data_IF_142228005331
#
_entry.id   IF_142228005331
#
_cell.length_a   1.000
_cell.length_b   1.000
_cell.length_c   1.000
_cell.angle_alpha   90.00
_cell.angle_beta   90.00
_cell.angle_gamma   90.00
#
_symmetry.space_group_name_H-M   'P 1'
#
loop_
_entity.id
_entity.type
_entity.pdbx_description
1 polymer ?
#
# COMPACT_ATOMS: atom_id res chain seq x y z
N UNK A 1 48.67 62.92 7.64
CA UNK A 1 48.51 61.24 8.05
C UNK A 1 46.85 61.13 7.81
N UNK A 2 46.90 59.77 6.76
CA UNK A 2 45.46 59.45 6.52
C UNK A 2 45.20 58.56 6.92
N UNK A 3 44.56 58.35 7.70
CA UNK A 3 44.15 57.05 8.20
C UNK A 3 42.95 55.83 6.92
N UNK A 4 43.07 54.98 6.77
CA UNK A 4 42.45 54.33 5.95
C UNK A 4 41.25 53.23 6.61
N UNK A 5 40.26 53.73 6.88
CA UNK A 5 39.52 52.59 7.75
C UNK A 5 39.06 51.28 6.70
N UNK A 6 39.64 50.32 6.48
CA UNK A 6 39.04 49.09 6.07
C UNK A 6 37.59 48.91 6.26
N UNK A 7 36.50 48.91 5.66
CA UNK A 7 35.12 47.95 6.36
C UNK A 7 35.58 46.75 5.26
N UNK A 8 35.68 45.88 6.24
CA UNK A 8 35.59 44.08 5.89
C UNK A 8 33.58 44.36 5.79
N UNK A 9 33.15 44.10 4.77
CA UNK A 9 32.13 43.72 4.10
C UNK A 9 31.91 42.02 4.24
N UNK A 10 31.64 41.39 5.65
CA UNK A 10 31.06 39.76 5.67
C UNK A 10 29.86 40.39 4.89
N UNK A 11 30.15 39.23 3.83
CA UNK A 11 29.02 38.83 2.98
C UNK A 11 28.71 37.49 3.68
N UNK A 12 27.06 37.42 4.27
CA UNK A 12 26.72 36.14 4.71
C UNK A 12 25.90 35.57 3.21
N UNK A 13 26.72 33.95 2.76
CA UNK A 13 26.80 33.76 1.88
C UNK A 13 25.19 33.03 2.09
N UNK A 14 23.75 33.03 1.51
CA UNK A 14 22.66 32.45 2.40
C UNK A 14 22.84 31.13 2.17
N UNK A 15 22.66 29.91 3.50
CA UNK A 15 22.45 28.24 2.54
C UNK A 15 21.36 27.90 2.42
N UNK A 16 21.75 28.20 1.00
CA UNK A 16 20.72 27.49 0.16
C UNK A 16 20.23 26.18 0.67
N UNK A 17 19.25 26.14 1.35
CA UNK A 17 18.78 24.81 1.82
C UNK A 17 18.50 24.16 0.21
N UNK A 18 19.51 23.32 0.12
CA UNK A 18 18.79 22.28 -1.78
C UNK A 18 18.05 21.08 -0.96
N UNK A 19 16.48 21.03 -1.57
CA UNK A 19 16.09 19.58 -1.54
C UNK A 19 16.80 18.31 -2.39
N UNK A 20 17.03 17.56 -1.77
CA UNK A 20 17.83 16.34 -2.16
C UNK A 20 16.45 15.65 -2.81
N UNK A 21 16.61 15.26 -4.38
CA UNK A 21 15.22 14.23 -4.79
C UNK A 21 15.91 13.08 -5.44
N UNK A 22 15.92 12.50 -4.89
CA UNK A 22 15.83 10.57 -5.76
C UNK A 22 14.97 10.30 -6.19
N UNK A 23 15.07 9.62 -7.52
CA UNK A 23 13.71 8.84 -8.35
C UNK A 23 14.29 7.63 -8.46
N UNK A 24 13.76 6.44 -7.79
CA UNK A 24 14.20 5.32 -8.19
C UNK A 24 12.48 4.87 -8.70
N UNK A 25 12.20 4.61 -9.59
CA UNK A 25 10.81 4.21 -10.13
C UNK A 25 10.33 2.73 -9.68
N UNK A 26 9.16 2.86 -9.10
CA UNK A 26 8.54 3.53 -9.01
C UNK A 26 8.22 4.34 -7.78
N UNK A 27 10.10 4.54 -7.18
CA UNK A 27 9.63 5.66 -5.84
C UNK A 27 10.61 7.07 -6.15
N UNK A 28 9.56 8.06 -5.34
CA UNK A 28 10.40 9.18 -5.44
C UNK A 28 11.07 9.37 -3.96
N UNK A 29 11.79 9.82 -3.59
CA UNK A 29 12.61 10.41 -2.09
C UNK A 29 12.37 11.32 -2.37
N UNK A 30 12.30 12.32 -0.97
CA UNK A 30 12.87 14.21 -1.04
C UNK A 30 13.27 13.85 0.48
N UNK A 31 14.34 14.48 0.24
CA UNK A 31 14.89 15.18 1.84
C UNK A 31 15.30 16.57 1.95
N UNK A 32 14.49 17.49 3.29
CA UNK A 32 14.61 18.36 3.07
C UNK A 32 15.36 18.69 4.36
N UNK A 33 16.57 19.76 4.85
CA UNK A 33 16.72 19.98 5.86
C UNK A 33 16.45 20.52 6.64
N UNK A 34 16.29 20.19 7.89
CA UNK A 34 15.47 20.22 9.24
C UNK A 34 16.20 21.65 9.81
N UNK A 35 15.65 22.96 10.01
CA UNK A 35 16.44 24.18 10.24
C UNK A 35 16.90 24.73 11.40
N UNK A 36 16.58 23.58 12.14
CA UNK A 36 16.55 23.85 13.55
C UNK A 36 17.55 22.26 14.24
N UNK A 37 18.46 22.54 14.77
CA UNK A 37 18.87 21.43 15.98
C UNK A 37 20.56 20.47 15.67
N UNK A 38 20.49 19.85 14.37
CA UNK A 38 20.98 19.09 14.22
C UNK A 38 21.85 19.42 12.44
N UNK A 39 23.02 19.89 12.26
CA UNK A 39 23.75 19.46 10.94
C UNK A 39 23.24 18.68 9.89
N UNK A 40 22.86 17.44 10.75
CA UNK A 40 23.13 16.12 10.08
C UNK A 40 21.62 15.43 10.15
N UNK A 41 20.04 15.86 10.24
CA UNK A 41 18.72 15.99 10.48
C UNK A 41 17.93 16.43 9.21
N UNK A 42 17.31 15.42 8.35
CA UNK A 42 16.66 15.81 7.49
C UNK A 42 15.40 15.22 7.74
N UNK A 43 13.86 16.50 6.78
CA UNK A 43 13.22 15.56 7.09
C UNK A 43 12.95 14.54 5.49
N UNK A 44 12.75 13.45 5.70
CA UNK A 44 12.43 12.22 4.95
C UNK A 44 10.85 12.41 4.06
N UNK A 45 10.66 12.37 2.97
CA UNK A 45 9.25 12.21 2.48
C UNK A 45 9.73 11.06 1.00
N UNK A 46 8.69 10.31 1.25
CA UNK A 46 8.62 9.34 0.09
C UNK A 46 7.60 9.04 -0.45
N UNK A 47 7.42 8.70 -1.52
CA UNK A 47 6.09 8.96 -2.42
C UNK A 47 6.28 7.53 -3.59
N UNK A 48 5.35 6.75 -3.39
CA UNK A 48 5.37 5.69 -4.46
C UNK A 48 4.25 5.74 -5.20
N UNK A 49 5.04 5.58 -6.16
CA UNK A 49 3.72 5.25 -7.18
C UNK A 49 2.94 3.63 -7.50
N UNK A 50 1.49 3.85 -7.25
CA UNK A 50 1.16 2.46 -7.31
C UNK A 50 0.18 2.41 -8.80
N UNK A 51 0.12 3.14 -9.54
CA UNK A 51 -0.65 2.67 -10.67
C UNK A 51 -0.62 1.54 -11.18
N UNK A 52 0.75 0.83 -11.11
CA UNK A 52 0.84 -0.37 -12.11
C UNK A 52 0.34 -1.80 -11.31
N UNK A 53 -0.01 -1.40 -9.62
CA UNK A 53 -0.47 -1.47 -8.73
C UNK A 53 -2.38 -1.90 -8.75
N UNK A 54 -2.60 -0.68 -9.30
CA UNK A 54 -3.75 -0.32 -9.32
C UNK A 54 -4.69 -1.04 -10.77
N UNK A 55 -3.88 -1.01 -11.98
CA UNK A 55 -3.72 -1.91 -13.37
C UNK A 55 -4.14 -3.14 -13.25
N UNK A 56 -3.20 -3.94 -12.23
CA UNK A 56 -3.35 -5.11 -12.01
C UNK A 56 -4.01 -5.48 -10.99
N UNK A 57 -4.74 -4.97 -10.09
CA UNK A 57 -5.22 -5.37 -9.10
C UNK A 57 -6.62 -6.49 -9.32
N UNK A 58 -7.36 -6.47 -10.38
CA UNK A 58 -8.00 -7.56 -10.66
C UNK A 58 -7.13 -9.06 -10.78
N UNK A 59 -6.27 -9.32 -11.48
CA UNK A 59 -5.42 -10.36 -11.84
C UNK A 59 -4.96 -11.00 -10.42
N UNK A 60 -4.37 -9.90 -9.77
CA UNK A 60 -3.56 -10.51 -8.58
C UNK A 60 -4.72 -11.20 -7.55
N UNK A 61 -5.82 -10.68 -7.60
CA UNK A 61 -7.26 -10.89 -6.28
C UNK A 61 -7.18 -12.46 -7.58
N UNK A 62 -7.31 -12.47 -8.48
CA UNK A 62 -8.17 -13.70 -9.28
C UNK A 62 -7.12 -14.57 -9.43
N UNK A 63 -5.85 -14.43 -8.96
CA UNK A 63 -4.59 -15.48 -8.94
C UNK A 63 -4.72 -16.03 -7.69
N UNK A 64 -5.06 -15.31 -6.05
CA UNK A 64 -5.32 -15.93 -4.94
C UNK A 64 -6.52 -16.22 -4.57
N UNK A 65 -7.50 -15.56 -5.29
CA UNK A 65 -9.20 -16.37 -5.11
C UNK A 65 -9.77 -17.01 -5.78
N UNK A 66 -9.24 -17.16 -7.16
CA UNK A 66 -9.91 -17.54 -7.90
C UNK A 66 -9.53 -19.50 -7.89
N UNK A 67 -10.42 -20.28 -7.37
CA UNK A 67 -9.74 -21.85 -6.93
C UNK A 67 -10.73 -22.89 -7.14
N UNK A 68 -10.48 -23.46 -8.33
CA UNK A 68 -10.63 -24.62 -9.22
C UNK A 68 -11.33 -25.56 -8.84
N UNK A 69 -11.71 -25.37 -7.14
CA UNK A 69 -12.21 -26.74 -6.31
C UNK A 69 -13.54 -27.07 -6.82
N UNK A 70 -14.51 -28.27 -7.08
CA UNK A 70 -15.32 -28.55 -7.56
C UNK A 70 -16.31 -28.75 -6.28
N UNK A 71 -15.72 -28.70 -5.05
CA UNK A 71 -17.21 -29.25 -4.08
C UNK A 71 -16.46 -27.87 -2.72
N UNK A 72 -17.82 -27.71 -2.45
CA UNK A 72 -17.79 -26.59 -0.69
C UNK A 72 -17.79 -25.22 -1.51
N UNK A 73 -17.02 -24.23 -0.86
CA UNK A 73 -17.33 -22.62 -1.33
C UNK A 73 -16.73 -22.29 -2.31
N UNK A 74 -17.18 -21.90 -3.72
CA UNK A 74 -16.47 -21.44 -4.21
C UNK A 74 -16.62 -19.99 -4.67
N UNK A 75 -15.12 -18.85 -4.25
CA UNK A 75 -15.13 -17.34 -4.41
C UNK A 75 -14.67 -17.36 -5.69
N UNK A 76 -14.90 -16.49 -7.19
CA UNK A 76 -14.49 -16.11 -7.96
C UNK A 76 -14.24 -14.34 -8.16
N UNK A 77 -13.16 -13.97 -8.26
CA UNK A 77 -12.85 -12.04 -8.74
C UNK A 77 -13.23 -11.90 -10.34
N UNK A 78 -14.45 -11.42 -10.71
CA UNK A 78 -14.35 -10.98 -12.13
C UNK A 78 -13.95 -9.61 -12.29
N UNK A 79 -13.95 -8.91 -11.51
CA UNK A 79 -13.19 -7.61 -11.63
C UNK A 79 -13.06 -6.67 -10.19
N UNK A 80 -11.90 -5.81 -9.85
CA UNK A 80 -11.56 -5.03 -8.84
C UNK A 80 -10.82 -3.65 -9.58
N UNK A 81 -11.49 -2.79 -8.70
CA UNK A 81 -11.01 -1.00 -8.89
C UNK A 81 -10.17 -1.08 -7.52
N UNK A 82 -8.99 -0.64 -7.50
CA UNK A 82 -8.37 0.03 -6.61
C UNK A 82 -8.10 1.49 -6.95
N UNK A 83 -9.41 2.56 -5.64
CA UNK A 83 -9.35 3.64 -6.01
C UNK A 83 -9.00 4.93 -4.33
N UNK A 84 -7.98 5.52 -4.78
CA UNK A 84 -7.46 6.87 -4.06
C UNK A 84 -8.93 6.96 -3.06
N UNK A 85 -8.91 7.19 -1.67
CA UNK A 85 -9.42 7.48 -0.93
C UNK A 85 -8.91 8.17 0.48
N UNK A 86 -8.40 8.95 0.17
CA UNK A 86 -6.88 9.33 1.07
C UNK A 86 -7.91 9.68 2.83
N UNK A 87 -6.91 9.37 3.96
CA UNK A 87 -5.33 8.64 4.16
C UNK A 87 -5.58 7.01 3.37
N UNK A 88 -6.52 7.01 3.59
CA UNK A 88 -6.76 5.34 3.01
C UNK A 88 -7.04 5.04 1.70
N UNK A 89 -7.14 3.91 1.06
CA UNK A 89 -7.59 3.42 -0.24
C UNK A 89 -8.74 2.70 -0.03
N UNK A 90 -9.65 2.43 -1.56
CA UNK A 90 -10.61 1.90 -1.55
C UNK A 90 -10.75 0.87 -3.00
N UNK A 91 -10.44 -0.45 -1.79
CA UNK A 91 -11.01 -1.70 -2.90
C UNK A 91 -11.97 -2.17 -3.40
N UNK A 92 -12.04 -2.15 -4.67
CA UNK A 92 -14.15 -2.65 -4.84
C UNK A 92 -13.91 -3.56 -5.68
N UNK A 93 -14.46 -5.19 -5.15
CA UNK A 93 -14.47 -6.50 -5.53
C UNK A 93 -15.88 -6.80 -6.09
N UNK A 94 -15.46 -7.63 -7.38
CA UNK A 94 -17.00 -7.70 -7.90
C UNK A 94 -16.55 -9.20 -8.13
N UNK A 95 -17.70 -9.98 -7.33
CA UNK A 95 -17.38 -11.19 -7.48
C UNK A 95 -18.61 -12.61 -7.51
N UNK A 96 -18.23 -13.75 -7.98
CA UNK A 96 -19.39 -14.53 -8.38
C UNK A 96 -18.95 -15.79 -7.17
N UNK A 97 -20.06 -15.70 -6.43
CA UNK A 97 -20.25 -16.61 -5.32
C UNK A 97 -20.63 -17.87 -5.94
N UNK A 98 -20.36 -19.22 -5.55
CA UNK A 98 -20.88 -20.35 -5.45
C UNK A 98 -20.66 -21.57 -4.00
N UNK A 99 -22.22 -22.23 -3.87
CA UNK A 99 -21.41 -23.27 -3.29
C UNK A 99 -22.31 -24.69 -3.69
N UNK A 100 -21.20 -25.71 -3.89
CA UNK A 100 -21.42 -26.97 -4.36
C UNK A 100 -21.26 -27.98 -2.97
N UNK A 101 -22.54 -28.97 -3.35
CA UNK A 101 -22.57 -29.93 -2.42
C UNK A 101 -21.90 -31.37 -3.47
N UNK A 102 -21.02 -31.91 -2.51
CA UNK A 102 -20.30 -33.27 -3.62
C UNK A 102 -20.55 -34.55 -2.68
N UNK A 103 -21.63 -35.72 -3.28
CA UNK A 103 -21.82 -36.72 -2.36
C UNK A 103 -21.05 -37.65 -3.37
N UNK A 104 -20.50 -38.42 -2.65
CA UNK A 104 -20.19 -39.37 -3.23
C UNK A 104 -21.69 -40.97 -3.27
N UNK A 105 -22.15 -41.33 -3.59
CA UNK A 105 -22.64 -42.44 -4.43
C UNK A 105 -21.94 -43.63 -4.94
N UNK A 106 -21.62 -45.09 -4.73
CA UNK A 106 -21.12 -46.06 -5.40
C UNK A 106 -20.00 -45.33 -6.13
N UNK A 107 -19.22 -45.32 -5.37
CA UNK A 107 -17.78 -44.64 -5.89
C UNK A 107 -17.61 -43.58 -7.13
N UNK A 108 -18.47 -43.04 -7.58
CA UNK A 108 -18.82 -41.87 -8.38
C UNK A 108 -19.11 -40.59 -7.82
N UNK A 109 -18.69 -39.57 -7.46
CA UNK A 109 -18.67 -37.84 -6.97
C UNK A 109 -19.81 -37.56 -7.87
N UNK A 110 -20.96 -36.99 -7.51
CA UNK A 110 -22.01 -36.40 -8.15
C UNK A 110 -21.55 -34.30 -7.47
N UNK A 111 -21.29 -33.86 -8.11
CA UNK A 111 -21.71 -32.39 -7.37
C UNK A 111 -22.77 -31.44 -7.88
N UNK A 112 -23.58 -30.70 -6.46
CA UNK A 112 -24.66 -30.41 -7.26
C UNK A 112 -24.93 -28.65 -6.47
N UNK A 113 -25.04 -27.74 -7.37
CA UNK A 113 -24.97 -26.35 -6.71
C UNK A 113 -26.27 -26.36 -5.99
N UNK A 114 -25.98 -25.78 -4.77
CA UNK A 114 -26.55 -25.25 -3.97
C UNK A 114 -26.95 -23.84 -3.78
N UNK A 115 -26.26 -22.91 -3.77
CA UNK A 115 -26.19 -21.83 -3.75
C UNK A 115 -25.16 -21.08 -4.87
N UNK A 116 -25.61 -19.69 -5.47
CA UNK A 116 -24.60 -18.68 -5.89
C UNK A 116 -25.33 -17.19 -5.94
N UNK A 117 -24.88 -16.30 -6.45
CA UNK A 117 -25.37 -15.23 -6.64
C UNK A 117 -23.76 -14.56 -6.75
N UNK A 118 -23.82 -13.04 -7.39
CA UNK A 118 -22.91 -12.33 -7.39
C UNK A 118 -22.69 -10.83 -6.71
N UNK A 119 -22.03 -11.00 -6.07
CA UNK A 119 -21.54 -9.38 -4.82
C UNK A 119 -20.66 -8.34 -5.32
N UNK A 120 -20.64 -6.91 -4.46
CA UNK A 120 -19.60 -6.41 -4.32
C UNK A 120 -19.26 -6.17 -3.58
N UNK A 121 -17.73 -6.19 -3.31
CA UNK A 121 -17.25 -6.28 -1.73
C UNK A 121 -16.47 -4.82 -1.41
N UNK A 122 -16.71 -4.16 -1.21
CA UNK A 122 -15.90 -2.80 -0.63
C UNK A 122 -15.21 -3.11 0.67
N UNK A 123 -13.67 -2.75 0.32
CA UNK A 123 -12.58 -2.93 1.50
C UNK A 123 -11.83 -1.36 1.28
N UNK A 124 -11.92 -0.79 2.68
CA UNK A 124 -10.61 0.29 3.07
C UNK A 124 -9.66 -0.44 3.33
N UNK A 125 -8.54 0.25 2.39
CA UNK A 125 -6.94 -0.24 2.96
C UNK A 125 -6.14 1.00 3.78
N UNK A 126 -5.96 0.69 4.96
CA UNK A 126 -5.31 1.75 5.63
C UNK A 126 -3.57 0.83 5.87
N UNK A 127 -2.88 1.83 5.71
CA UNK A 127 -1.46 2.05 5.72
C UNK A 127 -0.98 2.00 6.88
N UNK A 128 -0.30 1.27 7.47
CA UNK A 128 0.27 1.49 9.27
C UNK A 128 1.82 0.81 9.14
N UNK A 129 2.40 1.82 10.20
CA UNK A 129 4.08 1.49 10.14
C UNK A 129 3.83 0.31 11.12
N UNK A 130 4.60 -0.85 11.05
CA UNK A 130 4.68 -1.91 11.74
C UNK A 130 6.38 -1.81 12.27
N UNK A 131 6.85 -2.18 13.62
CA UNK A 131 7.90 -2.15 14.48
C UNK A 131 9.23 -1.64 13.84
N UNK A 132 9.33 -2.83 12.42
CA UNK A 132 10.40 -2.92 11.45
C UNK A 132 10.54 -1.98 10.81
N UNK A 133 9.97 -0.91 10.47
CA UNK A 133 9.56 -0.08 9.45
C UNK A 133 8.97 -0.63 7.93
N UNK A 134 8.26 -1.39 8.10
CA UNK A 134 7.66 -1.79 6.96
C UNK A 134 6.03 -1.31 6.99
N UNK A 135 5.98 -1.26 6.07
CA UNK A 135 4.53 -0.75 5.85
C UNK A 135 3.57 -1.75 5.85
N UNK A 136 2.48 -2.06 7.00
CA UNK A 136 1.64 -2.95 6.57
C UNK A 136 0.12 -2.33 5.99
N UNK A 137 -0.36 -3.22 5.34
CA UNK A 137 -1.71 -2.73 4.66
C UNK A 137 -3.21 -3.45 5.82
N UNK A 138 -3.73 -2.55 6.69
CA UNK A 138 -4.97 -3.02 7.29
C UNK A 138 -6.57 -3.36 6.59
N UNK A 139 -6.37 -4.22 6.04
CA UNK A 139 -8.09 -4.36 5.35
C UNK A 139 -9.35 -4.01 6.26
N UNK A 140 -10.17 -3.36 5.94
CA UNK A 140 -11.45 -3.27 6.55
C UNK A 140 -12.79 -3.46 5.46
N UNK A 141 -13.37 -4.74 5.58
CA UNK A 141 -14.45 -5.09 4.74
C UNK A 141 -15.63 -4.18 5.16
N UNK A 142 -16.70 -4.03 4.18
CA UNK A 142 -17.33 -3.10 4.39
C UNK A 142 -18.25 -3.92 3.91
N UNK A 143 -19.55 -3.25 4.34
CA UNK A 143 -21.12 -3.80 3.95
C UNK A 143 -20.44 -4.81 2.30
N UNK A 144 -21.54 -5.88 2.30
CA UNK A 144 -21.48 -6.73 1.02
C UNK A 144 -22.45 -6.80 0.77
N UNK A 145 -22.85 -6.16 -0.76
CA UNK A 145 -23.69 -6.20 -1.31
C UNK A 145 -24.06 -7.27 -2.36
N UNK A 146 -24.92 -8.20 -2.36
CA UNK A 146 -24.80 -9.08 -2.72
C UNK A 146 -26.37 -9.93 -3.52
N UNK A 147 -27.01 -10.54 -4.65
CA UNK A 147 -28.06 -10.95 -5.04
C UNK A 147 -28.11 -12.52 -4.77
N UNK A 148 -29.51 -12.95 -4.88
CA UNK A 148 -29.84 -14.15 -4.68
C UNK A 148 -29.36 -14.90 -3.70
N UNK A 149 -29.04 -16.51 -3.93
CA UNK A 149 -28.84 -17.34 -2.32
C UNK A 149 -27.80 -16.42 -1.96
N UNK A 150 -26.82 -16.07 -1.89
CA UNK A 150 -25.56 -15.35 -1.41
C UNK A 150 -26.03 -14.15 -1.00
N UNK A 151 -26.66 -13.45 -1.13
CA UNK A 151 -27.68 -11.95 -0.38
C UNK A 151 -28.62 -12.26 0.66
N UNK A 152 -29.30 -13.42 0.59
CA UNK A 152 -29.95 -14.41 1.99
C UNK A 152 -28.90 -14.79 3.02
N UNK A 153 -27.72 -15.93 2.52
CA UNK A 153 -26.88 -15.94 3.07
C UNK A 153 -26.17 -15.39 3.87
N UNK A 154 -25.98 -14.08 3.58
CA UNK A 154 -24.95 -12.72 4.43
C UNK A 154 -26.03 -12.21 5.27
N UNK A 155 -27.24 -12.53 4.63
CA UNK A 155 -28.21 -12.16 6.21
C UNK A 155 -28.25 -12.57 7.28
N UNK A 156 -27.68 -13.90 7.13
CA UNK A 156 -27.57 -14.95 9.00
C UNK A 156 -25.95 -14.18 9.14
N UNK A 157 -25.86 -13.74 10.34
CA UNK A 157 -24.80 -13.17 11.05
C UNK A 157 -23.78 -14.14 11.01
N UNK A 158 -23.47 -15.49 11.46
CA UNK A 158 -22.42 -16.21 11.27
C UNK A 158 -21.68 -16.46 9.86
N UNK A 159 -22.47 -16.94 8.87
CA UNK A 159 -22.00 -16.81 7.36
C UNK A 159 -21.11 -15.61 7.14
N UNK A 160 -22.19 -14.47 7.72
CA UNK A 160 -21.61 -13.25 7.26
C UNK A 160 -19.98 -12.76 7.84
N UNK A 161 -19.92 -12.68 8.69
CA UNK A 161 -18.85 -12.74 9.45
C UNK A 161 -17.65 -13.69 9.26
N UNK A 162 -17.70 -15.00 8.99
CA UNK A 162 -16.88 -15.71 8.15
C UNK A 162 -16.44 -15.44 7.04
N UNK A 163 -17.34 -15.14 5.97
CA UNK A 163 -17.22 -14.52 4.92
C UNK A 163 -15.81 -13.59 4.69
N UNK A 164 -16.45 -12.42 5.61
CA UNK A 164 -15.50 -11.05 6.06
C UNK A 164 -14.15 -11.46 6.39
N UNK A 165 -14.16 -12.37 7.37
CA UNK A 165 -12.63 -12.53 7.73
C UNK A 165 -11.86 -13.55 6.78
N UNK A 166 -12.63 -14.25 6.21
CA UNK A 166 -12.29 -14.99 5.24
C UNK A 166 -11.29 -14.05 3.83
N UNK A 167 -12.43 -12.80 3.30
CA UNK A 167 -11.95 -12.33 2.69
C UNK A 167 -10.86 -11.48 2.73
N UNK A 168 -10.85 -10.89 4.17
CA UNK A 168 -10.07 -9.81 4.84
C UNK A 168 -8.28 -10.64 4.35
N UNK A 169 -8.51 -11.96 5.15
CA UNK A 169 -7.61 -12.86 5.35
C UNK A 169 -6.61 -12.70 4.26
N UNK A 170 -7.32 -13.26 3.02
CA UNK A 170 -7.52 -13.27 1.50
C UNK A 170 -6.61 -12.31 1.08
N UNK A 171 -6.90 -10.98 0.85
CA UNK A 171 -6.75 -9.53 0.41
C UNK A 171 -5.53 -9.65 1.13
N UNK A 172 -5.41 -9.24 2.42
CA UNK A 172 -4.19 -9.12 3.23
C UNK A 172 -2.79 -9.63 2.42
N UNK A 173 -3.21 -11.08 2.20
CA UNK A 173 -2.03 -12.38 1.90
C UNK A 173 -1.79 -11.78 0.73
N UNK A 174 -2.79 -11.53 -0.29
CA UNK A 174 -2.50 -11.11 -1.41
C UNK A 174 -1.38 -9.50 -1.75
N UNK A 175 -2.21 -8.92 -0.96
CA UNK A 175 -1.37 -7.32 -0.59
C UNK A 175 0.21 -7.32 -0.33
N UNK A 176 0.32 -8.50 1.04
CA UNK A 176 1.41 -8.47 1.85
C UNK A 176 3.03 -8.82 0.72
N UNK A 177 2.15 -10.27 -0.46
CA UNK A 177 2.48 -10.65 -1.80
C UNK A 177 3.56 -9.25 -2.43
N UNK A 178 2.44 -8.64 -2.82
CA UNK A 178 2.17 -7.48 -3.78
C UNK A 178 3.02 -6.14 -3.47
N UNK A 179 3.31 -5.66 -1.68
CA UNK A 179 3.76 -4.64 -1.47
C UNK A 179 4.55 -5.02 -0.61
N UNK A 180 5.89 -5.31 -1.34
CA UNK A 180 6.78 -5.93 -0.22
C UNK A 180 8.55 -4.47 -0.87
N UNK A 181 7.38 -3.27 -0.16
CA UNK A 181 7.86 -1.72 0.13
C UNK A 181 9.45 -2.16 0.34
N UNK A 182 9.78 -2.75 1.13
CA UNK A 182 11.04 -3.00 2.04
C UNK A 182 12.04 -3.32 1.07
N UNK A 183 11.86 -4.44 0.33
CA UNK A 183 13.11 -4.01 -0.66
C UNK A 183 13.44 -3.17 -1.66
N UNK A 184 12.89 -1.83 -1.44
CA UNK A 184 12.89 -1.09 -2.69
C UNK A 184 13.94 -0.11 -1.83
N UNK A 185 14.01 0.27 -0.54
CA UNK A 185 14.58 1.39 0.15
C UNK A 185 15.73 1.26 -0.16
N UNK A 186 16.67 2.20 -0.71
CA UNK A 186 18.36 2.26 -0.13
C UNK A 186 18.76 2.06 0.68
N UNK A 187 19.63 1.07 1.11
CA UNK A 187 20.34 0.43 2.37
C UNK A 187 20.89 1.48 3.32
N UNK A 188 20.63 2.28 2.94
CA UNK A 188 21.33 3.56 3.47
C UNK A 188 20.62 4.76 5.02
N UNK A 189 19.16 4.31 4.40
CA UNK A 189 17.89 4.80 4.80
C UNK A 189 17.04 3.83 5.99
N UNK A 190 17.41 2.74 5.63
CA UNK A 190 17.39 1.32 6.67
C UNK A 190 17.99 1.51 7.51
N UNK A 191 18.77 1.78 7.80
CA UNK A 191 19.64 2.01 9.36
C UNK A 191 19.38 3.97 9.51
N UNK A 192 19.24 4.78 9.06
CA UNK A 192 19.24 5.85 9.61
C UNK A 192 17.95 6.44 9.34
N UNK A 193 16.96 6.17 8.99
CA UNK A 193 15.65 6.71 8.74
C UNK A 193 14.77 6.45 9.89
N UNK A 194 13.95 7.08 10.49
CA UNK A 194 12.38 7.23 11.93
C UNK A 194 11.76 7.35 11.14
N UNK A 195 10.78 6.20 10.55
CA UNK A 195 9.70 6.94 9.62
C UNK A 195 8.67 6.89 10.72
N UNK A 196 7.41 7.99 10.70
CA UNK A 196 6.80 8.21 11.27
C UNK A 196 5.17 8.82 11.22
N UNK A 197 4.87 8.66 9.89
CA UNK A 197 3.62 8.71 9.39
C UNK A 197 3.80 7.71 7.76
N UNK A 198 2.38 7.12 7.07
CA UNK A 198 2.21 6.37 6.69
C UNK A 198 0.97 6.45 6.13
N UNK A 199 0.35 6.77 4.83
CA UNK A 199 -0.79 7.33 4.16
C UNK A 199 -1.08 7.05 2.83
N UNK A 200 -1.86 6.72 2.01
CA UNK A 200 -2.26 7.06 1.01
C UNK A 200 -2.85 8.62 0.22
N UNK A 201 -2.58 8.53 -0.35
CA UNK A 201 -2.73 10.33 -1.25
C UNK A 201 -3.02 9.58 -2.88
N UNK A 202 -3.85 10.76 -3.63
CA UNK A 202 -4.03 10.81 -4.54
C UNK A 202 -3.03 11.56 -5.55
N UNK A 203 -2.77 11.10 -6.58
CA UNK A 203 -1.52 12.02 -8.02
C UNK A 203 -2.71 12.48 -8.57
N UNK A 204 -2.14 12.85 -9.70
CA UNK A 204 -2.54 13.28 -10.98
C UNK A 204 -3.07 12.07 -11.44
N UNK A 205 -4.30 12.70 -12.35
CA UNK A 205 -5.04 11.38 -12.93
C UNK A 205 -5.49 9.94 -12.44
N UNK A 206 -5.70 10.50 -11.16
CA UNK A 206 -6.29 9.17 -9.92
C UNK A 206 -5.42 8.57 -9.52
N UNK A 207 -3.90 8.51 -9.76
CA UNK A 207 -3.14 7.44 -9.12
C UNK A 207 -3.33 7.48 -7.62
N UNK A 208 -3.08 6.55 -7.36
CA UNK A 208 -3.02 5.81 -6.13
C UNK A 208 -1.49 6.19 -5.71
N UNK A 209 -1.30 7.27 -4.70
CA UNK A 209 0.26 7.25 -4.37
C UNK A 209 0.35 6.61 -3.00
N UNK A 210 1.37 5.57 -2.27
CA UNK A 210 1.82 5.85 -1.02
C UNK A 210 2.87 6.86 -0.35
N UNK A 211 2.40 7.24 0.39
CA UNK A 211 3.31 8.56 1.06
C UNK A 211 3.81 8.15 2.29
N UNK A 212 5.11 7.93 2.53
CA UNK A 212 5.68 7.80 4.23
C UNK A 212 6.71 9.06 4.57
N UNK A 213 6.66 9.92 5.55
CA UNK A 213 7.10 10.58 6.25
C UNK A 213 7.41 10.19 7.20
N UNK A 214 9.25 10.76 8.00
CA UNK A 214 9.86 10.25 9.03
C UNK A 214 11.14 11.30 8.84
N UNK A 215 11.70 11.62 9.12
CA UNK A 215 13.33 12.09 9.43
C UNK A 215 14.65 10.69 9.19
N UNK A 216 15.79 11.62 9.04
CA UNK A 216 16.75 10.97 8.49
C UNK A 216 17.63 11.63 8.96
N UNK A 217 18.94 10.67 9.80
CA UNK A 217 20.38 11.41 10.12
C UNK A 217 21.65 10.89 9.40
N UNK A 218 22.00 11.48 8.18
CA UNK A 218 22.95 11.21 7.13
C UNK A 218 24.13 12.02 7.67
N UNK A 219 25.44 11.01 7.59
CA UNK A 219 26.55 11.97 8.06
C UNK A 219 26.96 12.49 6.33
N UNK A 220 27.99 13.57 6.60
CA UNK A 220 28.68 13.99 5.39
C UNK A 220 28.98 13.36 4.39
N UNK A 221 29.54 12.01 4.54
CA UNK A 221 30.26 11.10 4.13
C UNK A 221 29.21 10.34 3.53
N UNK A 222 28.21 10.27 3.93
CA UNK A 222 26.87 9.45 3.69
C UNK A 222 25.92 10.40 2.14
N UNK A 223 25.91 11.70 2.62
CA UNK A 223 24.88 12.82 1.70
C UNK A 223 26.46 13.15 0.48
N UNK A 224 27.85 12.82 0.71
CA UNK A 224 29.10 13.00 -0.33
C UNK A 224 28.09 11.75 -1.91
N UNK A 225 28.52 10.64 -0.85
CA UNK A 225 27.85 9.03 -1.67
C UNK A 225 26.78 9.21 -2.66
N UNK A 226 25.25 10.08 -1.69
CA UNK A 226 24.24 10.38 -2.33
C UNK A 226 24.43 10.76 -3.28
N UNK A 227 25.21 11.69 -3.25
CA UNK A 227 25.37 12.55 -4.51
C UNK A 227 26.06 12.33 -5.39
N UNK A 228 27.44 11.46 -5.48
CA UNK A 228 28.22 10.75 -6.60
C UNK A 228 27.22 9.92 -7.18
N UNK A 229 26.48 9.23 -6.49
CA UNK A 229 26.03 7.91 -7.14
C UNK A 229 24.49 7.89 -8.09
N UNK A 230 24.34 9.71 -8.40
CA UNK A 230 23.34 10.10 -8.56
C UNK A 230 23.62 11.66 -9.36
#
# INVERSE_FOLDING_TARGET
MRSLLLLAALSAVPACSQDLTLRIPPLTITTTPIAYGSANAFHLKMTADLADLQDHITALLQAQLNHSDHCGERLSVERATLDPAPPASLLTAYVHYERWACVKLFGKQSAQRLAGGNGVIPVTLTPALADNHQVKLAPEVGRIEADGSLGQALQAPAIGDALRDKISASIQSALEKATNLTATLPAVFEQTASLQNVRFASGDAGHLLLEVDGEVHLSARQIQELIKNH
#
